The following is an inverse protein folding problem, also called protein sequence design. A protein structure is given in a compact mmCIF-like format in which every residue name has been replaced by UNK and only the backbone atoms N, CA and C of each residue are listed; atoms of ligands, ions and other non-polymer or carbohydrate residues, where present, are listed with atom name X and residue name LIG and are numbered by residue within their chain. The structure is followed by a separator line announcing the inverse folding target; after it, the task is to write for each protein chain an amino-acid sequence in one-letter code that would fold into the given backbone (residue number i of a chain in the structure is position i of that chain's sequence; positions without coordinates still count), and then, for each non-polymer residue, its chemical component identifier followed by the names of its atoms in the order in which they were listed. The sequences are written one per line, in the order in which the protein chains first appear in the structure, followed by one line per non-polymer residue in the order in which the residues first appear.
data_IF_316073987177
#
_entry.id   IF_316073987177
#
_cell.length_a   1.000
_cell.length_b   1.000
_cell.length_c   1.000
_cell.angle_alpha   90.00
_cell.angle_beta   90.00
_cell.angle_gamma   90.00
#
_symmetry.space_group_name_H-M   'P 1'
#
loop_
_entity.id
_entity.type
_entity.pdbx_description
1 polymer ?
#
# COMPACT_ATOMS: atom_id res chain seq x y z
N UNK A 1 -11.33 13.98 -2.83
CA UNK A 1 -9.98 14.38 -3.64
C UNK A 1 -10.24 13.68 -5.02
N UNK A 2 -10.73 12.34 -5.39
CA UNK A 2 -10.15 12.11 -6.46
C UNK A 2 -12.24 11.60 -6.84
N UNK A 3 -12.80 11.54 -6.39
CA UNK A 3 -14.18 11.52 -6.44
C UNK A 3 -14.63 13.08 -7.05
N UNK A 4 -14.27 14.23 -6.07
CA UNK A 4 -14.57 15.57 -6.76
C UNK A 4 -13.74 16.18 -7.63
N UNK A 5 -12.73 15.50 -8.38
CA UNK A 5 -12.25 16.28 -8.86
C UNK A 5 -12.50 15.10 -10.40
N UNK A 6 -13.00 13.91 -10.74
CA UNK A 6 -13.51 13.47 -11.55
C UNK A 6 -15.07 13.80 -11.54
N UNK A 7 -15.68 14.42 -10.69
CA UNK A 7 -17.24 14.62 -10.92
C UNK A 7 -17.20 16.41 -11.57
N UNK A 8 -15.69 16.65 -11.28
CA UNK A 8 -16.04 18.28 -11.81
C UNK A 8 -15.67 18.12 -13.20
N UNK A 9 -14.98 17.05 -13.79
CA UNK A 9 -14.16 16.84 -15.17
C UNK A 9 -15.59 16.04 -15.67
N UNK A 10 -15.85 15.29 -15.10
CA UNK A 10 -17.36 14.28 -15.65
C UNK A 10 -18.98 14.51 -14.98
N UNK A 11 -19.19 15.77 -15.22
CA UNK A 11 -20.76 16.33 -14.37
C UNK A 11 -21.57 15.48 -14.80
N UNK A 12 -22.03 14.41 -15.66
CA UNK A 12 -22.77 13.62 -16.65
C UNK A 12 -22.90 11.89 -15.45
N UNK A 13 -21.52 11.75 -14.86
CA UNK A 13 -21.14 10.72 -14.45
C UNK A 13 -22.64 10.36 -13.19
N UNK A 14 -22.93 9.21 -12.97
CA UNK A 14 -23.65 8.84 -11.73
C UNK A 14 -22.82 8.59 -10.64
N UNK A 15 -22.99 8.50 -9.39
CA UNK A 15 -22.57 8.43 -8.12
C UNK A 15 -21.75 6.88 -8.63
N UNK A 16 -22.51 6.25 -8.75
CA UNK A 16 -21.03 4.38 -9.04
C UNK A 16 -20.30 4.48 -9.75
N UNK A 17 -20.25 5.73 -11.11
CA UNK A 17 -19.62 5.33 -12.19
C UNK A 17 -18.45 6.62 -11.30
N UNK A 18 -18.46 7.62 -10.51
CA UNK A 18 -17.22 8.07 -10.13
C UNK A 18 -16.81 7.42 -8.69
N UNK A 19 -17.36 6.63 -7.92
CA UNK A 19 -17.07 5.32 -7.16
C UNK A 19 -16.27 4.28 -7.90
N UNK A 20 -16.77 3.71 -9.21
CA UNK A 20 -15.88 2.68 -9.10
C UNK A 20 -14.11 3.44 -10.42
N UNK A 21 -14.65 4.00 -11.35
CA UNK A 21 -13.61 4.96 -11.32
C UNK A 21 -12.38 5.58 -9.95
N UNK A 22 -12.66 5.65 -9.03
CA UNK A 22 -12.27 6.45 -8.18
C UNK A 22 -11.70 4.97 -7.51
N UNK A 23 -12.23 3.85 -7.44
CA UNK A 23 -12.01 2.60 -6.84
C UNK A 23 -10.96 2.33 -7.95
N UNK A 24 -10.95 1.95 -9.34
CA UNK A 24 -9.81 2.03 -10.41
C UNK A 24 -8.72 2.46 -10.26
N UNK A 25 -8.50 4.15 -9.82
CA UNK A 25 -7.31 4.65 -10.16
C UNK A 25 -6.45 4.40 -8.67
N UNK A 26 -7.22 4.20 -7.32
CA UNK A 26 -6.87 3.37 -5.91
C UNK A 26 -6.36 2.50 -6.34
N UNK A 27 -6.75 1.46 -6.91
CA UNK A 27 -6.20 0.00 -7.31
C UNK A 27 -4.93 -0.07 -7.94
N UNK A 28 -4.87 0.83 -8.93
CA UNK A 28 -3.86 1.31 -10.09
C UNK A 28 -2.77 1.66 -9.30
N UNK A 29 -2.85 2.72 -8.62
CA UNK A 29 -1.77 3.03 -7.53
C UNK A 29 -1.04 2.23 -6.54
N UNK A 30 -1.85 1.45 -5.75
CA UNK A 30 -1.24 0.32 -5.45
C UNK A 30 -0.49 -0.67 -5.81
N UNK A 31 -0.98 -1.15 -7.05
CA UNK A 31 -0.27 -2.17 -8.36
C UNK A 31 1.31 -1.43 -8.49
N UNK A 32 0.75 0.01 -8.80
CA UNK A 32 2.14 0.72 -9.44
C UNK A 32 3.07 0.78 -8.26
N UNK A 33 2.88 1.15 -7.22
CA UNK A 33 3.55 1.49 -5.78
C UNK A 33 4.19 -0.21 -5.80
N UNK A 34 3.51 -1.56 -5.72
CA UNK A 34 3.65 -2.94 -5.35
C UNK A 34 4.44 -3.15 -6.43
N UNK A 35 4.35 -2.78 -7.83
CA UNK A 35 5.39 -3.62 -8.81
C UNK A 35 6.88 -2.95 -9.04
N UNK A 36 6.49 -1.76 -8.32
CA UNK A 36 7.61 -0.46 -9.19
C UNK A 36 8.54 0.27 -7.99
N UNK A 37 7.99 -0.03 -6.79
CA UNK A 37 8.80 0.59 -5.99
C UNK A 37 9.16 -0.34 -4.24
N UNK A 38 8.01 -1.36 -4.72
CA UNK A 38 8.16 -2.59 -2.87
C UNK A 38 8.81 -3.65 -3.82
N UNK A 39 8.04 -4.53 -4.50
CA UNK A 39 8.94 -5.90 -5.18
C UNK A 39 10.53 -5.22 -5.55
N UNK A 40 10.63 -4.37 -6.23
CA UNK A 40 12.29 -4.37 -6.71
C UNK A 40 13.24 -4.53 -5.45
N UNK A 41 12.89 -3.79 -4.46
CA UNK A 41 13.25 -3.71 -2.48
C UNK A 41 13.62 -4.97 -2.30
N UNK A 42 12.35 -5.89 -2.17
CA UNK A 42 12.15 -6.94 -1.77
C UNK A 42 12.69 -7.84 -2.12
N UNK A 43 12.87 -8.01 -3.34
CA UNK A 43 13.25 -9.39 -4.05
C UNK A 43 14.64 -9.32 -4.71
N UNK A 44 15.09 -8.18 -4.96
CA UNK A 44 16.19 -7.64 -5.45
C UNK A 44 15.83 -7.14 -6.80
N UNK A 45 16.51 -6.24 -8.10
CA UNK A 45 16.42 -6.28 -8.94
C UNK A 45 16.76 -6.73 -10.40
N UNK A 46 18.00 -7.51 -10.02
CA UNK A 46 17.22 -9.10 -10.69
C UNK A 46 16.24 -10.07 -10.96
N UNK A 47 15.66 -10.31 -9.57
CA UNK A 47 14.88 -11.48 -9.73
C UNK A 47 13.36 -10.51 -10.23
N UNK A 48 13.75 -9.04 -10.31
CA UNK A 48 12.47 -8.67 -10.53
C UNK A 48 12.32 -8.36 -12.35
N UNK A 49 13.58 -8.29 -12.35
CA UNK A 49 14.01 -8.64 -13.84
C UNK A 49 13.90 -10.03 -14.55
N UNK A 50 14.35 -10.81 -13.79
CA UNK A 50 13.90 -11.94 -14.47
C UNK A 50 12.33 -12.48 -14.73
N UNK A 51 11.82 -12.45 -13.38
CA UNK A 51 10.39 -12.50 -13.43
C UNK A 51 9.71 -11.54 -14.45
N UNK A 52 10.23 -10.79 -14.84
CA UNK A 52 9.54 -9.79 -16.11
C UNK A 52 8.09 -8.50 -14.91
N UNK A 53 8.46 -8.27 -14.18
CA UNK A 53 7.64 -7.68 -13.29
C UNK A 53 7.65 -6.14 -13.19
N UNK A 54 8.80 -5.93 -14.46
CA UNK A 54 8.30 -3.73 -15.01
C UNK A 54 7.08 -4.04 -15.49
N UNK A 55 6.99 -2.52 -14.62
CA UNK A 55 5.32 -2.00 -15.85
C UNK A 55 5.78 -1.07 -16.64
N UNK A 56 5.27 -0.43 -17.64
CA UNK A 56 5.52 -0.44 -18.56
C UNK A 56 5.40 1.30 -18.41
N UNK A 57 6.38 2.15 -19.06
CA UNK A 57 6.38 3.95 -18.60
C UNK A 57 5.46 4.57 -19.07
N UNK A 58 4.83 3.76 -20.12
CA UNK A 58 3.69 4.44 -20.70
C UNK A 58 2.89 3.49 -21.29
N UNK A 59 1.15 3.96 -22.02
CA UNK A 59 0.73 3.22 -22.44
C UNK A 59 0.07 1.67 -22.08
N UNK A 60 -0.63 0.61 -22.47
CA UNK A 60 -1.40 -0.35 -22.05
C UNK A 60 -0.74 -1.80 -22.11
N UNK A 61 -0.40 -2.43 -20.93
CA UNK A 61 0.05 -3.54 -20.52
C UNK A 61 -0.56 -5.19 -21.77
N UNK A 62 0.01 -5.50 -22.49
CA UNK A 62 -0.29 -6.68 -23.17
C UNK A 62 0.25 -7.95 -22.68
N UNK A 63 0.49 -7.97 -21.42
CA UNK A 63 1.02 -8.92 -20.96
C UNK A 63 -0.32 -9.91 -20.24
N UNK A 64 -1.91 -9.33 -20.18
CA UNK A 64 -2.41 -10.29 -19.56
C UNK A 64 -3.12 -11.68 -20.08
N UNK A 65 -2.69 -12.63 -19.18
CA UNK A 65 -2.95 -13.80 -20.32
C UNK A 65 -4.33 -14.78 -19.02
N UNK A 66 -5.16 -15.11 -19.92
CA UNK A 66 -6.97 -15.73 -19.21
C UNK A 66 -6.17 -17.03 -18.82
N UNK A 67 -5.39 -17.70 -19.00
CA UNK A 67 -4.71 -19.14 -18.56
C UNK A 67 -4.17 -19.25 -17.31
N UNK A 68 -3.64 -17.98 -17.04
CA UNK A 68 -2.76 -17.86 -15.20
C UNK A 68 -3.77 -18.09 -14.18
N UNK A 69 -3.31 -18.77 -13.37
CA UNK A 69 -4.63 -18.67 -12.09
C UNK A 69 -4.03 -17.15 -11.11
N UNK A 70 -5.16 -16.79 -10.83
CA UNK A 70 -4.64 -15.57 -10.30
C UNK A 70 -4.85 -16.05 -8.74
N UNK A 71 -5.02 -17.19 -8.35
CA UNK A 71 -5.43 -17.94 -7.10
C UNK A 71 -3.91 -17.17 -6.28
N UNK A 72 -4.04 -17.18 -4.81
CA UNK A 72 -3.06 -16.88 -4.06
C UNK A 72 -2.47 -18.56 -3.46
N UNK A 73 -1.20 -18.80 -3.93
CA UNK A 73 -0.73 -20.34 -3.32
C UNK A 73 -1.42 -20.18 -1.77
N UNK A 74 -0.78 -21.63 -1.26
CA UNK A 74 -1.49 -21.67 0.23
C UNK A 74 -0.24 -21.10 1.22
N UNK A 75 0.62 -22.01 0.26
CA UNK A 75 2.30 -21.76 1.16
C UNK A 75 2.05 -19.90 1.07
N UNK A 76 2.07 -19.18 0.45
CA UNK A 76 2.56 -17.95 0.79
C UNK A 76 1.57 -17.57 1.90
N UNK A 77 0.27 -17.45 1.85
CA UNK A 77 -0.99 -17.25 2.38
C UNK A 77 -0.07 -17.53 4.19
N UNK A 78 -0.07 -18.88 4.60
CA UNK A 78 0.14 -19.53 5.70
C UNK A 78 0.99 -19.48 6.05
N UNK A 79 2.42 -19.06 5.04
CA UNK A 79 3.83 -19.10 5.71
C UNK A 79 4.94 -17.96 5.44
N UNK A 80 4.42 -18.15 3.79
CA UNK A 80 5.68 -16.65 3.10
C UNK A 80 5.25 -15.05 3.20
N UNK A 81 4.24 -14.79 2.81
CA UNK A 81 4.09 -14.05 3.69
C UNK A 81 3.38 -13.22 4.89
N UNK A 82 4.10 -14.00 5.80
CA UNK A 82 4.33 -13.54 6.97
C UNK A 82 5.79 -13.08 7.18
N UNK A 83 6.55 -13.03 6.04
CA UNK A 83 7.57 -12.05 6.16
C UNK A 83 7.84 -10.71 6.44
N UNK A 84 6.24 -10.42 6.55
CA UNK A 84 6.36 -8.70 6.94
C UNK A 84 6.65 -8.36 8.03
N UNK A 85 6.09 -9.24 8.98
CA UNK A 85 6.43 -9.25 10.25
C UNK A 85 7.68 -8.84 11.27
N UNK A 86 8.99 -9.58 10.09
CA UNK A 86 10.18 -9.45 9.99
C UNK A 86 10.58 -7.83 10.09
N UNK A 87 9.92 -7.24 9.21
CA UNK A 87 10.01 -5.78 8.95
C UNK A 87 9.86 -5.06 10.44
N UNK A 88 9.12 -5.05 10.99
CA UNK A 88 8.78 -4.49 12.13
C UNK A 88 10.07 -4.27 13.29
N UNK A 89 10.24 -3.24 13.27
CA UNK A 89 11.46 -2.58 14.09
C UNK A 89 10.88 -2.93 15.41
N UNK A 90 12.04 -3.45 16.57
CA UNK A 90 12.22 -3.80 18.28
C UNK A 90 11.68 -2.34 18.75
N UNK A 91 11.55 -1.24 18.36
CA UNK A 91 11.10 0.20 19.17
C UNK A 91 10.23 0.69 18.40
N UNK A 92 9.17 0.82 17.93
CA UNK A 92 8.40 1.65 16.69
C UNK A 92 8.27 3.22 17.59
N UNK A 93 8.87 3.86 16.85
CA UNK A 93 9.32 5.49 16.97
C UNK A 93 8.15 6.25 16.28
N UNK A 94 7.51 7.51 17.27
CA UNK A 94 6.17 8.29 16.62
C UNK A 94 6.79 9.60 16.44
N UNK A 95 6.87 10.18 15.46
CA UNK A 95 7.54 11.41 15.19
C UNK A 95 6.20 12.16 15.02
N UNK A 96 6.39 13.00 16.08
CA UNK A 96 5.32 14.62 16.16
C UNK A 96 6.18 15.75 16.47
N UNK A 97 5.12 16.29 15.45
CA UNK A 97 6.30 17.88 15.12
C UNK A 97 7.80 18.27 15.36
N UNK A 98 8.97 17.50 14.54
CA UNK A 98 9.60 17.05 14.24
C UNK A 98 10.69 16.52 15.67
N UNK A 99 9.82 16.28 16.90
CA UNK A 99 10.33 15.59 17.73
C UNK A 99 9.90 14.55 17.44
N UNK A 100 10.86 13.40 17.98
CA UNK A 100 11.30 12.20 17.98
C UNK A 100 10.21 11.68 19.45
N UNK A 101 9.43 11.17 19.31
CA UNK A 101 8.70 10.50 20.64
C UNK A 101 8.99 8.61 20.71
N UNK A 102 9.97 8.17 21.02
CA UNK A 102 9.63 6.85 21.54
C UNK A 102 8.11 6.54 21.93
N UNK A 103 7.78 5.62 21.04
CA UNK A 103 6.59 4.93 21.84
C UNK A 103 6.69 4.21 23.08
N UNK A 104 5.67 5.11 24.14
CA UNK A 104 6.13 5.03 25.38
C UNK A 104 5.14 3.70 25.99
N UNK A 105 4.90 2.71 25.54
CA UNK A 105 3.92 1.21 24.97
C UNK A 105 3.93 0.67 24.60
N UNK A 106 4.61 -0.96 24.41
CA UNK A 106 5.10 -1.65 23.62
C UNK A 106 3.85 -1.52 22.55
N UNK A 107 4.44 -2.43 21.31
CA UNK A 107 3.32 -2.43 20.10
C UNK A 107 2.43 -3.32 20.00
N UNK A 108 2.54 -4.06 21.29
CA UNK A 108 1.19 -5.09 21.31
C UNK A 108 0.24 -4.24 22.02
N UNK A 109 -0.02 -3.09 22.88
CA UNK A 109 -1.07 -2.44 23.30
C UNK A 109 -1.79 -1.73 22.64
N UNK A 110 -0.55 -1.48 21.03
CA UNK A 110 -1.60 -1.08 20.13
C UNK A 110 -2.21 -2.04 19.23
N UNK A 111 -2.62 -3.00 19.20
CA UNK A 111 -2.79 -4.17 18.56
C UNK A 111 -4.86 -3.94 19.04
N UNK A 112 -5.53 -3.86 18.20
CA UNK A 112 -7.00 -3.67 18.55
C UNK A 112 -7.54 -2.41 19.58
N UNK A 113 -6.77 -1.50 19.50
CA UNK A 113 -7.16 0.07 20.21
C UNK A 113 -7.59 1.54 18.94
N UNK A 114 -8.82 0.96 18.78
CA UNK A 114 -9.15 2.02 17.12
C UNK A 114 -9.08 3.52 17.98
N UNK A 115 -9.20 3.68 19.35
CA UNK A 115 -9.75 4.79 19.96
C UNK A 115 -8.20 5.36 20.07
N UNK A 116 -6.96 5.10 19.82
CA UNK A 116 -5.77 5.83 19.27
C UNK A 116 -5.44 6.29 18.24
N UNK A 117 -5.95 6.12 17.32
CA UNK A 117 -6.36 6.73 15.70
C UNK A 117 -7.33 7.93 15.74
N UNK A 118 -8.53 8.03 16.80
CA UNK A 118 -8.79 9.45 16.33
C UNK A 118 -8.41 10.87 17.45
N UNK A 119 -6.81 10.80 17.56
CA UNK A 119 -6.10 11.94 17.97
C UNK A 119 -5.89 12.34 16.40
N UNK A 120 -5.59 13.38 16.01
CA UNK A 120 -5.41 13.82 14.48
C UNK A 120 -4.09 13.88 14.36
N UNK A 121 -3.37 13.90 15.11
CA UNK A 121 -1.68 13.92 15.57
C UNK A 121 -1.30 12.13 15.10
N UNK A 122 -2.45 11.29 15.57
CA UNK A 122 -1.67 10.24 15.66
C UNK A 122 -1.53 9.73 14.39
N UNK A 123 -2.31 9.65 13.04
CA UNK A 123 -1.91 8.90 11.91
C UNK A 123 -0.84 9.77 11.36
N UNK A 124 -0.74 11.20 10.87
CA UNK A 124 0.19 11.82 10.81
C UNK A 124 1.88 11.39 11.38
N UNK A 125 1.61 10.83 12.76
CA UNK A 125 2.97 10.66 13.48
C UNK A 125 2.87 8.91 13.02
N UNK A 126 1.96 7.96 12.54
CA UNK A 126 2.25 7.07 12.19
C UNK A 126 2.60 6.77 10.88
N UNK A 127 2.13 7.72 9.46
CA UNK A 127 2.42 7.79 8.60
C UNK A 127 4.14 8.35 8.53
N UNK A 128 4.66 8.54 8.93
CA UNK A 128 5.79 9.32 9.16
C UNK A 128 6.88 8.34 9.79
N UNK A 129 6.60 7.81 10.67
CA UNK A 129 6.99 6.07 11.25
C UNK A 129 7.47 4.90 9.95
N UNK A 130 6.46 4.94 8.84
CA UNK A 130 6.32 4.16 7.93
C UNK A 130 7.24 5.19 6.40
N UNK A 131 7.61 6.13 6.98
CA UNK A 131 8.27 6.85 5.92
C UNK A 131 9.51 6.92 5.67
N UNK A 132 10.42 6.56 5.14
CA UNK A 132 12.01 7.37 6.02
C UNK A 132 12.19 7.82 5.76
#
# INVERSE_FOLDING_TARGET
MFFDELQAINPHWSDEQLYQESRRIVIAQLQHITFNEFLPILIGKENWSKFKLQLQSSGYSTKYNSNVDPTVINTYAAAAGQFFFTMFGKHPTLYKDDSIKILKRPLNEYFNDPGSLFSTDQIRGILRLVVF
#
